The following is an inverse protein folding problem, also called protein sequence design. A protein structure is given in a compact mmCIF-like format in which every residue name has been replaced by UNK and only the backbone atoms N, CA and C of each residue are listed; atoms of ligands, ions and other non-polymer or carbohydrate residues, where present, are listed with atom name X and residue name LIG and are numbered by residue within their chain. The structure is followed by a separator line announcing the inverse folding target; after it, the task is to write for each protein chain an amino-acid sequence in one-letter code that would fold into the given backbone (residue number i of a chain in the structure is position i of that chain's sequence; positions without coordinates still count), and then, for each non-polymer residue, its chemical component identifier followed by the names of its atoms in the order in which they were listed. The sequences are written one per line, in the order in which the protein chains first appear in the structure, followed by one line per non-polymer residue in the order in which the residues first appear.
data_IF_086637844532
#
_entry.id   IF_086637844532
#
_cell.length_a   1.000
_cell.length_b   1.000
_cell.length_c   1.000
_cell.angle_alpha   90.00
_cell.angle_beta   90.00
_cell.angle_gamma   90.00
#
_symmetry.space_group_name_H-M   'P 1'
#
loop_
_entity.id
_entity.type
_entity.pdbx_description
1 polymer ?
#
# COMPACT_ATOMS: atom_id res chain seq x y z
N UNK A 1 -17.91 2.33 0.96
CA UNK A 1 -16.65 2.13 0.63
C UNK A 1 -16.29 3.55 -0.33
N UNK A 2 -14.45 3.35 -0.12
CA UNK A 2 -14.30 4.68 -0.90
C UNK A 2 -14.05 4.52 -2.36
N UNK A 3 -14.61 5.69 -3.08
CA UNK A 3 -14.58 6.01 -4.47
C UNK A 3 -13.34 5.34 -5.30
N UNK A 4 -12.29 5.55 -4.45
CA UNK A 4 -10.81 5.39 -4.60
C UNK A 4 -10.12 4.43 -3.87
N UNK A 5 -10.19 2.32 -4.56
CA UNK A 5 -9.33 1.62 -3.27
C UNK A 5 -7.81 1.32 -3.52
N UNK A 6 -7.13 1.20 -2.64
CA UNK A 6 -5.75 0.36 -2.97
C UNK A 6 -5.98 -0.82 -2.51
N UNK A 7 -5.38 -1.57 -2.98
CA UNK A 7 -4.92 -3.15 -2.46
C UNK A 7 -3.64 -3.59 -3.02
N UNK A 8 -2.60 -3.52 -1.58
CA UNK A 8 -1.23 -3.80 -1.79
C UNK A 8 -1.02 -4.94 -0.84
N UNK A 9 0.04 -5.51 -1.20
CA UNK A 9 0.91 -6.40 0.03
C UNK A 9 1.90 -5.66 0.56
N UNK A 10 2.05 -5.39 1.84
CA UNK A 10 3.17 -4.37 2.37
C UNK A 10 4.21 -5.59 3.69
N UNK A 11 5.33 -5.05 3.40
CA UNK A 11 5.69 -5.70 4.78
C UNK A 11 6.06 -4.69 5.78
N UNK A 12 4.88 -5.80 6.86
CA UNK A 12 4.52 -5.03 7.81
C UNK A 12 5.13 -6.03 9.30
N UNK A 13 5.82 -5.37 9.78
CA UNK A 13 6.67 -6.00 11.10
C UNK A 13 7.51 -7.55 10.32
N UNK A 14 8.22 -7.22 8.98
CA UNK A 14 8.81 -8.48 8.60
C UNK A 14 7.46 -9.16 8.15
N UNK A 15 6.72 -9.28 8.01
CA UNK A 15 5.76 -9.86 7.68
C UNK A 15 5.31 -9.19 6.23
N UNK A 16 4.77 -10.12 5.10
CA UNK A 16 3.82 -9.74 4.37
C UNK A 16 2.88 -9.61 4.64
N UNK A 17 1.60 -8.86 4.46
CA UNK A 17 0.34 -8.21 4.84
C UNK A 17 -0.03 -7.63 3.77
N UNK A 18 -1.55 -7.63 4.22
CA UNK A 18 -2.39 -7.30 2.56
C UNK A 18 -3.15 -6.42 3.36
N UNK A 19 -3.20 -4.94 2.38
CA UNK A 19 -3.75 -3.53 3.07
C UNK A 19 -4.66 -3.55 2.05
N UNK A 20 -5.50 -2.49 2.66
CA UNK A 20 -6.65 -2.21 1.80
C UNK A 20 -6.76 -0.82 2.41
N UNK A 21 -7.02 0.14 1.35
CA UNK A 21 -7.34 1.63 2.00
C UNK A 21 -7.60 2.42 0.82
N UNK A 22 -8.57 3.40 1.70
CA UNK A 22 -8.97 4.85 0.87
C UNK A 22 -7.70 5.34 0.42
N UNK A 23 -7.67 5.56 -0.82
CA UNK A 23 -6.05 6.21 -1.38
C UNK A 23 -6.30 7.46 -1.59
N UNK A 24 -7.94 8.08 -1.85
CA UNK A 24 -8.15 9.77 -1.18
C UNK A 24 -8.17 10.33 -0.01
N UNK A 25 -9.01 9.59 0.88
CA UNK A 25 -8.65 10.24 1.94
C UNK A 25 -7.67 9.65 3.22
N UNK A 26 -6.76 8.63 2.61
CA UNK A 26 -5.73 8.47 2.95
C UNK A 26 -5.99 7.59 4.27
N UNK A 27 -7.30 6.51 4.45
CA UNK A 27 -7.77 5.88 5.22
C UNK A 27 -7.05 4.55 5.33
N UNK A 28 -6.86 4.15 6.42
CA UNK A 28 -6.80 2.47 6.49
C UNK A 28 -8.40 1.92 6.48
N UNK A 29 -8.59 0.52 5.30
CA UNK A 29 -9.91 -0.12 5.62
C UNK A 29 -9.42 -1.16 6.71
N UNK A 30 -8.43 -1.95 6.20
CA UNK A 30 -8.05 -3.52 6.94
C UNK A 30 -6.56 -3.95 6.23
N UNK A 31 -5.94 -4.41 7.40
CA UNK A 31 -4.54 -4.97 7.20
C UNK A 31 -5.38 -6.48 7.55
N UNK A 32 -4.61 -7.35 6.89
CA UNK A 32 -5.32 -8.95 6.41
C UNK A 32 -3.97 -9.57 6.65
N UNK A 33 -3.94 -10.57 7.01
CA UNK A 33 -2.50 -11.67 7.12
C UNK A 33 -1.88 -11.84 6.27
N UNK A 34 -2.56 -11.94 4.99
CA UNK A 34 -1.48 -12.16 4.00
C UNK A 34 -2.89 -12.44 2.86
N UNK A 35 -2.12 -11.91 1.44
CA UNK A 35 -2.61 -11.81 0.09
C UNK A 35 -3.44 -13.49 0.05
N UNK A 36 -2.89 -13.88 0.17
CA UNK A 36 -3.33 -15.76 -0.37
C UNK A 36 -4.22 -15.81 0.85
N UNK A 37 -4.96 -15.30 1.93
CA UNK A 37 -5.74 -16.00 2.55
C UNK A 37 -7.45 -16.64 2.09
N UNK A 38 -7.18 -17.73 1.99
CA UNK A 38 -8.59 -18.75 1.57
C UNK A 38 -9.89 -17.73 2.18
N UNK A 39 -10.16 -17.06 2.86
CA UNK A 39 -11.25 -16.08 3.23
C UNK A 39 -10.88 -15.28 2.81
N UNK A 40 -10.25 -14.46 1.80
CA UNK A 40 -10.61 -13.24 1.35
C UNK A 40 -11.70 -12.95 0.21
N UNK A 41 -12.22 -14.05 -0.19
CA UNK A 41 -13.12 -14.17 -0.99
C UNK A 41 -14.85 -13.76 0.51
N UNK A 42 -14.67 -14.23 1.28
CA UNK A 42 -16.07 -14.39 2.65
C UNK A 42 -15.42 -12.76 2.85
N UNK A 43 -14.42 -12.19 3.13
CA UNK A 43 -14.43 -11.09 3.47
C UNK A 43 -14.50 -9.97 2.81
N UNK A 44 -14.50 -10.35 1.75
CA UNK A 44 -15.09 -9.40 0.41
C UNK A 44 -16.84 -9.25 0.28
N UNK A 45 -17.19 -10.55 0.19
CA UNK A 45 -18.44 -10.56 0.15
C UNK A 45 -19.26 -10.14 1.27
N UNK A 46 -18.85 -9.84 2.81
CA UNK A 46 -19.31 -9.33 3.88
C UNK A 46 -19.40 -7.71 3.61
N UNK A 47 -18.24 -7.10 2.82
CA UNK A 47 -18.25 -5.99 2.73
C UNK A 47 -19.58 -4.91 1.70
N UNK A 48 -20.50 -4.32 2.31
CA UNK A 48 -20.75 -2.86 2.13
C UNK A 48 -20.77 -2.33 1.13
N UNK A 49 -21.35 -1.57 0.15
CA UNK A 49 -21.06 -0.53 -0.31
C UNK A 49 -19.94 -0.31 -1.99
N UNK A 50 -19.78 -1.43 -1.91
CA UNK A 50 -19.13 -2.49 -2.95
C UNK A 50 -19.21 -1.85 -4.49
N UNK A 51 -20.14 -1.32 -5.02
CA UNK A 51 -21.20 -0.67 -5.98
C UNK A 51 -20.44 0.84 -5.70
N UNK A 52 -19.94 1.68 -4.84
CA UNK A 52 -19.37 2.83 -5.33
C UNK A 52 -17.93 3.13 -5.57
N UNK A 53 -17.97 1.87 -5.69
CA UNK A 53 -15.92 1.90 -5.78
C UNK A 53 -15.91 1.79 -7.44
N UNK A 54 -15.51 2.88 -7.62
CA UNK A 54 -14.88 3.14 -9.00
C UNK A 54 -13.74 2.67 -9.52
N UNK A 55 -12.95 2.63 -8.86
CA UNK A 55 -11.22 2.51 -9.22
C UNK A 55 -10.98 1.81 -8.08
N UNK A 56 -10.03 0.86 -8.61
CA UNK A 56 -9.23 -0.28 -7.87
C UNK A 56 -7.84 0.25 -8.35
N UNK A 57 -6.67 0.54 -7.34
CA UNK A 57 -5.51 0.47 -7.70
C UNK A 57 -4.65 -0.85 -6.41
N UNK A 58 -3.63 -1.36 -7.79
CA UNK A 58 -3.26 -2.58 -7.24
C UNK A 58 -2.31 -3.10 -7.43
N UNK A 59 -0.95 -3.69 -7.06
CA UNK A 59 -0.10 -4.59 -7.31
C UNK A 59 -0.12 -5.37 -8.84
N UNK A 60 0.83 -5.81 -9.37
CA UNK A 60 0.44 -6.66 -10.49
C UNK A 60 0.79 -8.31 -10.16
N UNK A 61 -0.20 -8.32 -9.32
CA UNK A 61 -0.40 -9.53 -8.71
C UNK A 61 -1.79 -10.26 -9.72
N UNK A 62 -2.00 -10.91 -10.58
CA UNK A 62 -2.96 -12.11 -11.06
C UNK A 62 -3.83 -12.42 -9.98
N UNK A 63 -3.82 -12.39 -9.00
CA UNK A 63 -4.64 -12.96 -8.02
C UNK A 63 -5.44 -11.95 -7.21
N UNK A 64 -4.87 -11.33 -7.43
CA UNK A 64 -5.86 -9.79 -6.66
C UNK A 64 -6.81 -9.32 -7.99
N UNK A 65 -6.21 -9.28 -8.92
CA UNK A 65 -6.75 -8.96 -10.11
C UNK A 65 -8.23 -10.05 -10.33
N UNK A 66 -8.07 -11.36 -10.13
CA UNK A 66 -9.52 -12.16 -10.43
C UNK A 66 -10.24 -11.46 -9.19
N UNK A 67 -9.69 -11.52 -8.15
CA UNK A 67 -10.40 -11.36 -6.54
C UNK A 67 -11.59 -9.50 -6.88
N UNK A 68 -10.09 -8.91 -7.26
CA UNK A 68 -11.46 -7.34 -7.76
C UNK A 68 -12.75 -7.15 -8.83
N UNK A 69 -12.09 -8.16 -9.71
CA UNK A 69 -13.12 -8.65 -11.10
C UNK A 69 -14.29 -9.12 -10.08
N UNK A 70 -14.01 -10.36 -9.28
CA UNK A 70 -15.18 -11.02 -9.16
C UNK A 70 -16.53 -10.16 -7.63
N UNK A 71 -15.50 -9.22 -7.07
CA UNK A 71 -16.14 -8.86 -5.99
C UNK A 71 -16.57 -7.29 -6.37
N UNK A 72 -15.87 -6.21 -6.98
CA UNK A 72 -16.21 -5.44 -7.42
C UNK A 72 -16.07 -4.99 -8.58
N UNK A 73 -17.66 -5.50 -9.01
CA UNK A 73 -18.23 -5.33 -10.79
C UNK A 73 -17.74 -4.40 -11.22
N UNK A 74 -18.30 -3.59 -10.71
CA UNK A 74 -18.34 -1.60 -11.22
C UNK A 74 -17.25 -0.98 -10.90
N UNK A 75 -16.39 -1.62 -10.62
CA UNK A 75 -15.18 -0.76 -10.20
C UNK A 75 -13.68 -1.06 -11.47
N UNK A 76 -13.18 -0.22 -12.39
CA UNK A 76 -11.71 -0.48 -13.08
C UNK A 76 -10.60 -0.87 -12.03
N UNK A 77 -10.22 -1.75 -12.79
CA UNK A 77 -8.96 -1.55 -12.13
C UNK A 77 -7.19 -0.91 -12.72
N UNK A 78 -6.56 -0.66 -12.15
CA UNK A 78 -5.57 0.10 -12.33
C UNK A 78 -3.98 -0.43 -11.85
N UNK A 79 -3.31 -0.38 -12.29
CA UNK A 79 -1.79 -0.74 -11.51
C UNK A 79 -1.39 0.41 -10.83
N UNK A 80 -0.92 0.40 -9.97
CA UNK A 80 -0.15 1.45 -9.05
C UNK A 80 1.40 1.62 -9.58
N UNK A 81 1.55 2.36 -10.32
CA UNK A 81 3.25 2.68 -11.39
C UNK A 81 3.91 2.77 -10.36
N UNK A 82 4.15 3.00 -9.09
CA UNK A 82 5.45 2.60 -8.48
C UNK A 82 5.74 1.23 -8.69
N UNK A 83 4.39 0.06 -8.34
CA UNK A 83 5.03 -1.32 -8.96
C UNK A 83 5.89 -1.16 -10.09
N UNK A 84 6.02 -1.06 -11.34
CA UNK A 84 5.77 -1.12 -12.52
C UNK A 84 7.15 -0.15 -12.69
N UNK A 85 7.86 1.20 -11.90
CA UNK A 85 9.08 1.69 -11.87
C UNK A 85 9.54 1.22 -10.85
N UNK A 86 9.37 -0.08 -9.76
CA UNK A 86 10.08 -0.68 -9.45
C UNK A 86 11.14 -1.51 -10.12
N UNK A 87 10.38 -2.33 -10.75
CA UNK A 87 11.19 -3.32 -11.56
C UNK A 87 12.21 -2.55 -12.45
N UNK A 88 11.94 -1.57 -12.86
CA UNK A 88 12.89 -0.69 -14.14
C UNK A 88 14.21 -0.05 -13.27
N UNK A 89 14.31 -0.18 -11.36
CA UNK A 89 15.02 0.11 -10.82
C UNK A 89 15.92 -1.60 -10.69
N UNK A 90 14.99 -2.47 -10.16
CA UNK A 90 15.63 -3.91 -10.79
C UNK A 90 16.18 -4.41 -11.87
N UNK A 91 15.91 -3.51 -12.73
CA UNK A 91 16.95 -4.32 -14.02
C UNK A 91 17.97 -3.05 -14.14
N UNK A 92 17.72 -2.10 -13.51
CA UNK A 92 19.23 -0.91 -13.82
C UNK A 92 20.50 -2.12 -12.50
N UNK A 93 19.38 -2.37 -11.03
CA UNK A 93 20.68 -3.10 -10.33
C UNK A 93 21.07 -4.28 -11.14
N UNK A 94 20.59 -5.37 -11.94
CA UNK A 94 21.21 -6.48 -12.85
C UNK A 94 22.25 -6.13 -13.84
N UNK A 95 21.92 -5.19 -14.57
CA UNK A 95 23.26 -4.62 -15.30
C UNK A 95 24.27 -4.13 -14.51
N UNK A 96 24.36 -3.26 -13.22
CA UNK A 96 25.39 -3.11 -12.50
C UNK A 96 26.36 -3.91 -11.93
N UNK A 97 25.21 -4.95 -11.15
CA UNK A 97 25.39 -6.35 -10.72
C UNK A 97 26.33 -7.02 -11.65
N UNK A 98 25.88 -7.16 -12.79
CA UNK A 98 26.43 -8.07 -13.95
C UNK A 98 27.97 -7.70 -14.38
N UNK A 99 28.01 -5.87 -14.86
CA UNK A 99 29.44 -5.33 -14.93
C UNK A 99 30.11 -5.77 -13.70
N UNK A 100 29.59 -5.30 -12.23
CA UNK A 100 30.40 -5.70 -11.12
C UNK A 100 30.98 -6.64 -11.08
N UNK A 101 30.63 -7.88 -11.99
CA UNK A 101 31.37 -9.47 -12.05
C UNK A 101 32.89 -9.24 -12.83
N UNK A 102 32.70 -8.76 -13.64
CA UNK A 102 34.16 -8.18 -14.65
C UNK A 102 34.82 -7.06 -13.80
N UNK A 103 34.70 -6.53 -13.10
CA UNK A 103 35.64 -5.46 -12.63
C UNK A 103 36.50 -5.98 -11.42
N UNK A 104 37.97 -5.08 -11.58
CA UNK A 104 38.57 -5.78 -10.32
C UNK A 104 38.21 -5.06 -8.78
N UNK A 105 38.97 -5.53 -8.18
CA UNK A 105 38.72 -5.45 -6.56
C UNK A 105 37.79 -4.31 -6.23
N UNK A 106 39.17 -2.66 -6.28
CA UNK A 106 39.16 -1.15 -6.29
C UNK A 106 37.76 -0.59 -6.66
N UNK A 107 37.29 -1.00 -8.32
CA UNK A 107 36.13 -0.44 -9.01
C UNK A 107 34.91 -1.25 -8.37
N UNK A 108 35.07 -2.35 -8.22
CA UNK A 108 33.84 -3.14 -7.81
C UNK A 108 33.39 -2.67 -6.28
N UNK A 109 34.18 -2.26 -5.55
CA UNK A 109 33.61 -1.66 -4.05
C UNK A 109 33.24 0.13 -4.35
N UNK A 110 33.64 0.70 -5.46
CA UNK A 110 33.17 2.37 -5.46
C UNK A 110 32.07 1.93 -6.32
N UNK A 111 31.56 1.24 -6.96
CA UNK A 111 30.58 1.05 -8.30
C UNK A 111 29.47 0.38 -6.76
N UNK A 112 29.39 -0.47 -5.89
CA UNK A 112 28.35 -1.10 -4.79
C UNK A 112 28.24 -0.12 -4.04
N UNK A 113 29.03 0.67 -3.26
CA UNK A 113 29.04 1.64 -2.79
C UNK A 113 27.82 3.02 -2.74
N UNK A 114 27.71 3.14 -4.21
CA UNK A 114 27.59 3.91 -5.26
C UNK A 114 25.90 3.75 -5.73
N UNK A 115 25.38 2.32 -5.44
CA UNK A 115 24.01 2.18 -6.00
C UNK A 115 23.32 2.62 -5.76
N UNK A 116 22.79 3.66 -4.65
CA UNK A 116 21.91 4.21 -4.36
C UNK A 116 21.61 5.18 -5.72
N UNK A 117 22.70 5.78 -6.05
CA UNK A 117 22.97 6.94 -7.50
C UNK A 117 22.04 7.10 -8.06
N UNK A 118 21.73 5.46 -8.65
CA UNK A 118 20.49 4.57 -10.09
C UNK A 118 19.62 4.66 -9.89
N UNK A 119 18.99 4.99 -8.51
CA UNK A 119 17.48 4.98 -7.60
C UNK A 119 17.33 6.55 -7.94
N UNK A 120 18.18 7.56 -7.94
CA UNK A 120 17.77 8.57 -8.72
C UNK A 120 17.01 9.31 -9.65
N UNK A 121 15.97 10.06 -9.46
CA UNK A 121 15.63 10.56 -10.93
C UNK A 121 16.30 11.61 -11.31
N UNK A 122 17.05 11.99 -12.88
CA UNK A 122 17.73 12.53 -13.04
C UNK A 122 17.24 14.13 -13.17
N UNK A 123 15.61 14.37 -13.58
CA UNK A 123 15.33 15.83 -13.10
C UNK A 123 15.30 16.66 -11.95
N UNK A 124 15.27 15.40 -11.29
CA UNK A 124 14.89 15.78 -9.53
C UNK A 124 16.23 15.72 -8.96
N UNK A 125 17.05 15.47 -9.52
CA UNK A 125 18.22 14.83 -8.28
C UNK A 125 19.42 16.29 -8.72
N UNK A 126 20.02 16.12 -7.22
CA UNK A 126 20.64 17.26 -7.25
C UNK A 126 22.15 17.49 -8.30
N UNK A 127 22.44 18.43 -8.75
CA UNK A 127 23.02 19.11 -9.65
C UNK A 127 24.76 17.86 -9.46
N UNK A 128 25.16 17.62 -7.72
CA UNK A 128 26.42 16.80 -7.77
C UNK A 128 26.27 14.96 -8.06
N UNK A 129 24.86 15.06 -8.02
CA UNK A 129 24.10 13.30 -8.51
C UNK A 129 24.33 13.11 -9.96
N UNK A 130 23.91 14.41 -10.58
CA UNK A 130 23.69 14.42 -11.87
C UNK A 130 25.37 13.75 -12.40
N UNK A 131 26.14 14.73 -11.86
CA UNK A 131 27.73 14.62 -12.25
C UNK A 131 28.39 13.67 -11.49
N UNK A 132 27.88 12.77 -10.60
CA UNK A 132 28.19 11.39 -10.61
C UNK A 132 27.76 10.68 -11.41
N UNK A 133 26.72 10.32 -11.88
CA UNK A 133 26.09 9.84 -12.65
C UNK A 133 26.51 9.38 -14.12
N UNK A 134 26.83 11.06 -14.55
CA UNK A 134 27.80 11.46 -15.63
C UNK A 134 28.90 10.46 -15.93
N UNK A 135 29.85 10.60 -14.99
CA UNK A 135 31.04 10.29 -14.63
C UNK A 135 31.32 8.42 -14.59
N UNK A 136 29.89 7.92 -13.84
CA UNK A 136 29.37 6.77 -13.66
C UNK A 136 29.11 5.75 -15.46
N UNK A 137 28.56 6.46 -16.12
CA UNK A 137 27.89 6.80 -17.80
C UNK A 137 28.84 6.33 -18.55
N UNK A 138 30.33 7.42 -18.47
CA UNK A 138 31.28 7.62 -19.25
C UNK A 138 31.98 6.54 -19.27
N UNK A 139 32.68 5.95 -17.94
CA UNK A 139 32.96 4.51 -17.92
C UNK A 139 32.60 3.24 -18.38
N UNK A 140 31.27 3.29 -18.39
CA UNK A 140 29.99 1.93 -18.31
C UNK A 140 28.52 2.30 -18.78
N UNK A 141 28.88 2.72 -20.06
CA UNK A 141 27.80 2.91 -21.10
C UNK A 141 26.78 2.22 -20.85
N UNK A 142 26.84 0.96 -20.81
CA UNK A 142 25.59 -0.21 -20.45
C UNK A 142 24.91 -0.09 -19.62
N UNK A 143 25.52 0.66 -18.75
CA UNK A 143 24.95 1.02 -17.35
C UNK A 143 24.27 2.30 -17.20
N UNK A 144 24.71 3.49 -18.42
CA UNK A 144 24.09 4.93 -18.57
C UNK A 144 22.46 4.11 -19.21
N UNK A 145 23.19 3.98 -20.20
CA UNK A 145 21.79 2.94 -21.64
C UNK A 145 20.53 2.73 -20.76
N UNK A 146 20.84 1.57 -19.42
CA UNK A 146 20.04 0.88 -18.68
C UNK A 146 19.15 1.97 -18.00
N UNK A 147 20.18 2.90 -17.60
CA UNK A 147 19.93 4.30 -16.31
C UNK A 147 18.44 5.12 -17.48
N UNK A 148 18.76 5.03 -18.60
CA UNK A 148 18.00 6.00 -19.40
C UNK A 148 17.01 5.42 -20.02
N UNK A 149 16.86 4.02 -19.94
CA UNK A 149 15.97 3.31 -20.45
C UNK A 149 14.88 3.15 -19.25
N UNK A 150 15.16 3.35 -17.96
CA UNK A 150 14.73 3.22 -16.71
C UNK A 150 14.00 4.58 -17.18
N UNK A 151 14.83 5.77 -17.14
CA UNK A 151 14.32 6.86 -17.15
C UNK A 151 13.02 7.80 -18.08
N UNK A 152 13.32 6.70 -19.25
CA UNK A 152 11.98 7.07 -20.12
C UNK A 152 10.75 6.30 -19.84
N UNK A 153 10.92 5.14 -19.06
CA UNK A 153 10.08 4.34 -18.63
C UNK A 153 9.12 5.32 -17.70
N UNK A 154 9.83 5.83 -16.86
CA UNK A 154 9.29 7.15 -15.80
C UNK A 154 8.38 8.52 -16.81
N UNK A 155 8.90 8.65 -17.91
CA UNK A 155 8.73 9.79 -18.37
C UNK A 155 7.27 9.16 -19.15
N UNK A 156 6.70 8.34 -19.58
CA UNK A 156 5.36 8.06 -20.15
C UNK A 156 4.44 8.41 -19.02
N UNK A 157 4.64 8.27 -17.65
CA UNK A 157 3.68 8.97 -16.76
C UNK A 157 3.63 10.08 -16.86
N UNK A 158 4.35 10.91 -17.42
CA UNK A 158 4.71 12.29 -17.39
C UNK A 158 3.68 13.36 -18.91
N UNK A 159 2.84 11.88 -20.10
CA UNK A 159 2.08 12.08 -21.38
C UNK A 159 0.79 12.73 -20.43
N UNK A 160 0.44 13.49 -21.70
CA UNK A 160 -1.19 14.13 -21.07
C UNK A 160 -1.96 13.59 -21.32
N UNK A 161 -1.73 12.41 -22.22
CA UNK A 161 -3.05 11.49 -22.68
C UNK A 161 -2.93 9.79 -22.74
N UNK A 162 -4.07 9.49 -22.27
CA UNK A 162 -3.28 8.03 -22.65
C UNK A 162 -3.39 7.33 -23.78
N UNK A 163 -3.67 8.22 -25.37
CA UNK A 163 -3.36 7.78 -26.60
C UNK A 163 -1.54 7.92 -26.30
N UNK A 164 -1.01 9.35 -26.26
CA UNK A 164 0.15 9.33 -25.98
C UNK A 164 1.07 8.65 -25.72
N UNK A 165 0.45 7.96 -24.10
CA UNK A 165 1.49 7.12 -22.88
C UNK A 165 1.76 6.14 -23.60
N UNK A 166 0.25 5.73 -24.83
CA UNK A 166 -0.15 4.49 -25.09
C UNK A 166 0.80 4.07 -26.27
N UNK A 167 1.33 5.50 -27.07
CA UNK A 167 2.44 5.05 -28.39
C UNK A 167 3.68 5.52 -27.62
N UNK A 168 3.95 6.22 -26.72
CA UNK A 168 4.94 6.20 -25.65
C UNK A 168 6.06 4.78 -25.18
N UNK A 169 4.65 4.22 -24.65
CA UNK A 169 4.89 2.57 -24.56
C UNK A 169 4.93 1.55 -25.21
N UNK A 170 4.96 2.00 -26.47
CA UNK A 170 5.11 1.21 -27.76
C UNK A 170 6.20 1.34 -27.93
N UNK A 171 6.48 2.42 -27.79
CA UNK A 171 8.22 3.31 -28.71
C UNK A 171 9.31 2.99 -27.41
N UNK A 172 8.90 2.78 -26.49
CA UNK A 172 9.74 2.30 -25.13
C UNK A 172 10.04 0.94 -25.21
N UNK A 173 8.95 -0.11 -25.45
CA UNK A 173 9.13 -1.23 -26.05
C UNK A 173 10.23 -1.83 -27.04
N UNK A 174 10.01 -1.05 -28.19
CA UNK A 174 10.37 -1.44 -29.32
C UNK A 174 12.04 -0.71 -29.19
N UNK A 175 12.18 0.22 -28.27
CA UNK A 175 13.53 1.18 -27.99
C UNK A 175 14.65 0.37 -27.00
N UNK A 176 14.31 -0.61 -26.85
CA UNK A 176 14.89 -1.69 -25.73
C UNK A 176 16.08 -2.66 -26.41
N UNK A 177 17.54 -2.26 -26.36
CA UNK A 177 18.51 -2.70 -26.82
C UNK A 177 19.12 -3.87 -26.64
N UNK A 178 19.43 -4.78 -27.39
CA UNK A 178 19.58 -6.56 -27.40
C UNK A 178 20.36 -6.58 -26.13
N UNK A 179 21.79 -5.95 -25.95
CA UNK A 179 22.17 -6.08 -24.49
C UNK A 179 21.16 -5.91 -22.97
N UNK A 180 20.37 -5.05 -23.41
CA UNK A 180 19.36 -4.58 -22.18
C UNK A 180 18.21 -5.44 -21.96
N UNK A 181 17.65 -6.27 -23.31
CA UNK A 181 16.51 -6.96 -23.53
C UNK A 181 16.50 -8.18 -22.16
N UNK A 182 17.68 -9.37 -21.79
CA UNK A 182 17.67 -10.40 -20.41
C UNK A 182 17.56 -9.35 -19.49
N UNK A 183 18.05 -8.14 -18.80
CA UNK A 183 17.94 -7.54 -17.65
C UNK A 183 16.66 -6.72 -17.89
N UNK A 184 15.46 -6.56 -18.80
CA UNK A 184 14.53 -5.51 -18.52
C UNK A 184 13.30 -6.84 -18.93
N UNK A 185 13.99 -8.14 -19.21
CA UNK A 185 12.84 -8.92 -19.44
C UNK A 185 11.42 -9.12 -18.63
N UNK A 186 11.66 -8.77 -17.09
CA UNK A 186 10.38 -8.43 -16.30
C UNK A 186 9.44 -7.82 -16.92
N UNK A 187 10.70 -6.16 -16.48
CA UNK A 187 9.78 -4.98 -17.03
C UNK A 187 9.01 -5.59 -18.57
N UNK A 188 9.67 -5.43 -19.38
CA UNK A 188 8.86 -5.81 -20.33
C UNK A 188 7.81 -7.04 -20.85
N UNK A 189 8.07 -7.91 -19.72
CA UNK A 189 6.75 -8.84 -19.87
C UNK A 189 5.59 -7.94 -18.71
N UNK A 190 6.19 -7.81 -17.69
CA UNK A 190 4.70 -6.76 -16.98
C UNK A 190 4.18 -5.08 -18.28
N UNK A 191 5.07 -4.67 -18.86
CA UNK A 191 4.05 -4.15 -19.69
C UNK A 191 3.53 -4.46 -20.36
N UNK A 192 4.10 -5.47 -21.16
CA UNK A 192 2.61 -6.29 -22.23
C UNK A 192 1.67 -6.86 -21.34
N UNK A 193 1.46 -7.53 -20.33
CA UNK A 193 0.60 -8.41 -19.71
C UNK A 193 -0.32 -7.36 -18.96
N UNK A 194 0.37 -6.15 -18.14
CA UNK A 194 -0.37 -5.25 -17.50
C UNK A 194 -0.87 -4.03 -18.44
N UNK A 195 -0.19 -3.32 -19.38
CA UNK A 195 -0.49 -2.46 -20.36
C UNK A 195 -1.97 -1.69 -20.06
N UNK A 196 -3.13 -2.78 -20.50
CA UNK A 196 -4.09 -2.34 -20.20
C UNK A 196 -4.71 -1.46 -18.66
N UNK A 197 -4.21 -1.93 -17.57
CA UNK A 197 -4.23 -1.60 -16.09
C UNK A 197 -3.30 -0.54 -16.06
N UNK A 198 -2.47 -0.26 -16.43
CA UNK A 198 -1.54 0.81 -16.67
C UNK A 198 -1.60 1.87 -17.18
N UNK A 199 -2.55 2.01 -18.58
CA UNK A 199 -3.12 3.01 -19.26
C UNK A 199 -4.12 3.64 -18.41
N UNK A 200 -4.89 2.96 -17.20
CA UNK A 200 -5.99 3.65 -16.56
C UNK A 200 -5.63 4.87 -15.82
N UNK A 201 -4.42 5.13 -15.31
CA UNK A 201 -3.62 6.00 -14.86
C UNK A 201 -4.10 7.39 -15.93
N UNK A 202 -4.18 7.40 -17.08
CA UNK A 202 -4.57 8.50 -17.84
C UNK A 202 -5.82 8.94 -17.74
N UNK A 203 -6.50 7.90 -17.54
CA UNK A 203 -8.33 7.77 -17.35
C UNK A 203 -8.69 8.72 -15.70
N UNK A 204 -8.02 8.11 -15.27
CA UNK A 204 -8.07 8.21 -13.30
C UNK A 204 -7.12 8.69 -12.67
N UNK A 205 -6.51 9.79 -13.10
CA UNK A 205 -5.11 10.71 -12.71
C UNK A 205 -4.82 10.77 -11.11
N UNK A 206 -5.03 9.61 -10.50
CA UNK A 206 -4.24 10.06 -8.73
C UNK A 206 -3.07 10.61 -9.13
N UNK A 207 -3.16 11.83 -8.31
CA UNK A 207 -1.88 12.49 -7.87
C UNK A 207 -0.59 11.67 -7.60
N UNK A 208 0.38 12.07 -7.55
CA UNK A 208 1.99 11.10 -6.93
C UNK A 208 1.63 11.03 -5.26
N UNK A 209 1.11 12.12 -4.85
CA UNK A 209 1.03 12.19 -3.33
C UNK A 209 -0.26 11.62 -3.33
N UNK A 210 -1.36 11.18 -3.60
CA UNK A 210 -2.38 10.16 -3.52
C UNK A 210 -2.17 8.52 -3.05
N UNK A 211 -1.12 8.02 -3.79
CA UNK A 211 -0.46 6.72 -3.69
C UNK A 211 0.80 6.49 -2.98
N UNK A 212 1.24 7.76 -2.56
CA UNK A 212 2.53 8.34 -1.85
C UNK A 212 1.96 8.41 -0.40
N UNK A 213 0.52 8.58 -0.01
CA UNK A 213 -0.14 8.69 1.37
C UNK A 213 -0.50 7.45 2.06
N UNK A 214 -0.76 6.44 1.48
CA UNK A 214 -1.15 5.26 1.69
C UNK A 214 0.49 4.47 1.87
N UNK A 215 1.25 4.50 1.26
CA UNK A 215 2.50 4.39 1.59
C UNK A 215 3.73 4.55 2.75
N UNK A 216 3.23 6.19 2.92
CA UNK A 216 3.87 6.63 3.94
C UNK A 216 2.56 6.27 5.40
N UNK A 217 1.49 6.23 5.28
CA UNK A 217 0.85 5.52 5.62
C UNK A 217 1.64 3.93 6.36
N UNK A 218 1.36 3.37 5.58
CA UNK A 218 1.99 2.10 6.35
C UNK A 218 3.56 2.01 6.86
N UNK A 219 4.52 3.04 6.31
CA UNK A 219 5.69 2.95 6.94
C UNK A 219 5.56 3.55 8.42
N UNK A 220 4.55 4.58 8.25
CA UNK A 220 4.06 4.98 10.27
C UNK A 220 3.39 3.80 10.80
N UNK A 221 2.87 3.15 10.35
CA UNK A 221 2.25 2.06 10.88
C UNK A 221 3.25 0.70 11.66
N UNK A 222 4.27 0.85 10.16
CA UNK A 222 5.26 0.03 10.23
C UNK A 222 6.47 0.09 11.47
N UNK A 223 6.32 1.39 12.12
CA UNK A 223 7.75 2.08 12.67
C UNK A 223 6.91 2.26 13.99
N UNK A 224 5.79 2.33 14.16
CA UNK A 224 5.11 2.19 15.88
C UNK A 224 4.59 0.97 16.22
N UNK A 225 4.72 0.20 14.82
CA UNK A 225 4.08 -1.64 15.44
C UNK A 225 4.91 -2.31 15.39
N UNK A 226 6.52 -1.79 16.23
CA UNK A 226 7.55 -3.15 16.28
C UNK A 226 7.35 -3.55 17.45
N UNK A 227 6.94 -5.07 17.71
CA UNK A 227 7.17 -5.71 18.43
C UNK A 227 5.70 -6.30 19.22
N UNK A 228 4.48 -5.55 18.57
CA UNK A 228 3.46 -5.94 18.60
C UNK A 228 3.23 -6.99 17.82
N UNK A 229 1.89 -7.90 18.24
CA UNK A 229 1.20 -8.84 17.59
C UNK A 229 0.75 -8.47 16.25
N UNK A 230 0.07 -9.19 16.05
CA UNK A 230 -0.71 -9.08 14.50
C UNK A 230 -1.50 -7.92 14.72
N UNK A 231 -3.05 -8.46 15.68
CA UNK A 231 -3.97 -8.49 16.18
C UNK A 231 -3.60 -6.73 17.05
N UNK A 232 -2.69 -6.97 17.80
CA UNK A 232 -2.64 -5.55 18.10
C UNK A 232 -2.39 -4.54 17.29
N UNK A 233 -1.43 -4.60 16.43
CA UNK A 233 -1.01 -3.87 15.21
C UNK A 233 -2.03 -3.52 14.28
N UNK A 234 -2.96 -4.07 14.56
CA UNK A 234 -4.10 -4.14 13.16
C UNK A 234 -5.06 -3.14 14.06
N UNK A 235 -5.38 -3.21 15.09
CA UNK A 235 -6.41 -2.90 15.86
C UNK A 235 -5.80 -1.09 15.95
N UNK A 236 -4.54 -1.19 16.71
CA UNK A 236 -4.29 0.40 16.54
C UNK A 236 -3.98 1.27 15.61
N UNK A 237 -3.63 0.51 14.42
CA UNK A 237 -3.59 0.87 13.05
C UNK A 237 -5.10 1.44 12.49
N UNK A 238 -5.86 0.99 12.96
CA UNK A 238 -7.27 0.83 12.32
C UNK A 238 -7.54 1.97 13.09
N UNK A 239 -7.67 1.74 14.47
CA UNK A 239 -8.21 2.81 15.32
C UNK A 239 -7.70 4.73 14.80
N UNK A 240 -6.46 4.53 14.74
CA UNK A 240 -5.15 5.31 14.27
C UNK A 240 -5.83 6.39 12.86
N UNK A 241 -5.82 5.73 11.90
CA UNK A 241 -5.95 5.77 10.79
C UNK A 241 -7.33 5.49 9.63
N UNK A 242 -7.52 4.53 10.77
CA UNK A 242 -9.04 4.19 9.58
C UNK A 242 -9.84 5.33 9.98
N UNK A 243 -11.32 4.84 9.75
CA UNK A 243 -12.61 5.80 10.07
C UNK A 243 -13.38 5.14 11.29
N UNK A 244 -12.65 5.72 12.44
CA UNK A 244 -12.88 5.38 13.91
C UNK A 244 -14.11 5.97 14.12
N UNK A 245 -15.29 5.19 13.99
CA UNK A 245 -16.73 5.92 14.80
C UNK A 245 -16.75 5.40 16.13
N UNK A 246 -17.66 6.38 16.54
CA UNK A 246 -18.37 5.84 17.90
C UNK A 246 -19.25 5.01 18.01
N UNK A 247 -18.97 3.63 19.24
CA UNK A 247 -19.88 2.99 19.41
C UNK A 247 -21.23 3.17 19.45
N UNK A 248 -21.67 4.40 20.06
CA UNK A 248 -22.99 4.82 20.41
C UNK A 248 -23.83 5.57 18.73
N UNK A 249 -22.23 5.53 17.99
CA UNK A 249 -23.28 6.41 16.34
C UNK A 249 -24.19 4.68 15.76
N UNK A 250 -23.25 3.99 16.50
CA UNK A 250 -23.24 2.39 15.32
C UNK A 250 -24.61 1.71 16.27
N UNK A 251 -24.48 1.27 17.46
CA UNK A 251 -25.37 0.62 18.12
C UNK A 251 -26.22 1.49 19.02
N UNK A 252 -27.53 0.57 19.47
CA UNK A 252 -28.28 1.10 20.50
C UNK A 252 -27.42 0.51 22.24
N UNK A 253 -27.63 1.62 23.27
CA UNK A 253 -26.82 1.29 24.26
C UNK A 253 -28.23 1.74 25.21
N UNK A 254 -28.32 0.66 26.34
CA UNK A 254 -28.99 1.05 27.91
C UNK A 254 -28.55 1.64 28.47
N UNK A 255 -27.96 3.59 28.30
CA UNK A 255 -27.22 4.13 28.89
C UNK A 255 -27.79 4.28 30.52
N UNK A 256 -29.36 4.07 30.87
CA UNK A 256 -29.77 4.05 32.13
C UNK A 256 -29.30 2.95 33.02
N UNK A 257 -28.54 2.02 32.22
CA UNK A 257 -28.21 0.58 32.97
C UNK A 257 -26.98 0.91 33.52
N UNK A 258 -26.22 1.86 33.58
CA UNK A 258 -24.80 2.35 33.74
C UNK A 258 -24.93 2.53 35.18
N UNK A 259 -24.02 1.60 36.48
CA UNK A 259 -23.74 1.74 37.31
C UNK A 259 -22.81 3.11 38.04
N UNK A 260 -22.09 3.48 36.65
CA UNK A 260 -21.41 4.97 37.11
C UNK A 260 -20.92 5.74 36.19
N UNK A 261 -20.75 6.76 36.22
CA UNK A 261 -20.25 7.92 35.47
C UNK A 261 -19.01 7.68 34.47
N UNK A 262 -18.37 7.10 34.70
CA UNK A 262 -17.23 6.38 34.45
C UNK A 262 -17.69 5.29 33.14
N UNK A 263 -18.37 4.46 33.58
CA UNK A 263 -19.18 4.05 32.05
C UNK A 263 -19.87 4.71 31.22
N UNK A 264 -20.91 5.57 31.59
CA UNK A 264 -21.55 6.54 30.98
C UNK A 264 -20.34 7.02 30.28
N UNK A 265 -19.44 7.41 30.61
CA UNK A 265 -18.34 8.48 29.74
C UNK A 265 -17.53 7.90 28.71
N UNK A 266 -17.57 6.15 29.36
CA UNK A 266 -16.83 5.36 28.37
C UNK A 266 -17.47 4.92 27.15
N UNK A 267 -18.79 4.86 27.25
CA UNK A 267 -19.83 4.73 25.72
C UNK A 267 -20.45 5.75 24.91
N UNK A 268 -19.78 7.23 25.67
CA UNK A 268 -19.92 7.41 25.05
C UNK A 268 -18.36 8.42 24.22
N UNK A 269 -17.31 8.06 24.55
CA UNK A 269 -16.19 8.18 24.29
C UNK A 269 -15.40 7.05 23.45
N UNK A 270 -16.26 5.68 23.47
CA UNK A 270 -15.21 4.69 23.33
C UNK A 270 -15.61 4.80 21.36
N UNK A 271 -14.71 4.15 20.98
CA UNK A 271 -14.47 4.26 19.21
C UNK A 271 -14.12 3.16 18.60
N UNK A 272 -14.74 2.72 17.46
CA UNK A 272 -14.36 1.55 17.05
C UNK A 272 -14.03 1.63 15.32
N UNK A 273 -13.30 1.02 14.92
CA UNK A 273 -12.85 1.48 13.10
C UNK A 273 -13.78 0.20 12.42
N UNK A 274 -13.93 0.35 11.07
CA UNK A 274 -14.52 0.02 10.33
C UNK A 274 -14.25 -1.60 9.82
N UNK A 275 -14.75 -2.19 10.27
CA UNK A 275 -13.54 -4.03 10.48
C UNK A 275 -13.57 -4.42 11.39
N UNK A 276 -13.86 -4.40 12.67
CA UNK A 276 -14.10 -5.29 13.63
C UNK A 276 -15.76 -5.47 13.79
N UNK A 277 -16.08 -7.05 14.06
CA UNK A 277 -17.06 -7.21 14.44
C UNK A 277 -17.20 -6.97 16.04
N UNK A 278 -18.23 -7.29 16.04
CA UNK A 278 -19.38 -6.74 17.42
C UNK A 278 -18.25 -7.99 18.59
N UNK A 279 -18.69 -8.95 17.94
CA UNK A 279 -17.69 -10.11 18.79
C UNK A 279 -15.93 -10.04 19.07
N UNK A 280 -15.45 -9.61 18.10
CA UNK A 280 -14.09 -9.18 18.07
C UNK A 280 -14.16 -7.97 19.28
N UNK A 281 -14.97 -7.00 19.23
CA UNK A 281 -14.90 -6.35 19.97
C UNK A 281 -15.20 -6.74 21.25
N UNK A 282 -16.32 -7.44 21.92
CA UNK A 282 -15.99 -7.83 23.26
C UNK A 282 -14.69 -8.84 23.30
N UNK A 283 -14.49 -9.46 22.72
CA UNK A 283 -13.28 -10.28 22.66
C UNK A 283 -12.30 -9.66 22.86
N UNK A 284 -11.54 -8.16 22.21
CA UNK A 284 -10.92 -7.55 22.63
C UNK A 284 -10.89 -6.16 23.61
N UNK A 285 -12.43 -6.19 24.06
CA UNK A 285 -12.03 -5.92 25.78
C UNK A 285 -12.20 -6.95 26.81
N UNK A 286 -12.39 -8.13 26.52
CA UNK A 286 -12.07 -8.96 27.58
C UNK A 286 -10.87 -9.14 27.81
N UNK A 287 -10.28 -9.11 26.65
CA UNK A 287 -8.62 -9.31 26.34
C UNK A 287 -7.95 -8.39 26.95
N UNK A 288 -8.67 -6.91 27.50
CA UNK A 288 -7.50 -5.61 27.47
C UNK A 288 -7.04 -4.81 26.09
N UNK A 289 -7.32 -5.39 25.26
CA UNK A 289 -6.89 -4.84 23.85
C UNK A 289 -7.68 -3.59 23.16
N UNK A 290 -8.79 -3.50 23.88
CA UNK A 290 -9.78 -1.97 23.15
C UNK A 290 -8.83 -0.98 23.61
N UNK A 291 -8.55 0.05 22.64
CA UNK A 291 -8.23 1.52 22.97
C UNK A 291 -9.14 2.07 23.56
N UNK A 292 -8.99 2.83 24.39
CA UNK A 292 -9.56 4.04 24.91
C UNK A 292 -8.61 5.22 24.29
N UNK A 293 -9.17 6.35 24.49
CA UNK A 293 -8.21 7.66 24.33
C UNK A 293 -7.60 8.32 25.77
N UNK A 294 -7.39 7.52 26.83
CA UNK A 294 -6.92 7.34 28.07
C UNK A 294 -6.30 6.17 28.24
N UNK A 295 -4.97 5.66 28.41
CA UNK A 295 -4.65 4.42 29.27
C UNK A 295 -4.47 3.92 30.11
N UNK A 296 -5.82 4.28 31.39
CA UNK A 296 -6.29 4.74 32.27
C UNK A 296 -8.06 4.41 31.70
N UNK A 297 -8.45 3.98 31.34
CA UNK A 297 -10.07 3.73 30.54
C UNK A 297 -9.99 2.24 30.53
N UNK A 298 -9.06 2.54 29.85
CA UNK A 298 -8.68 0.68 29.06
C UNK A 298 -8.42 -0.46 30.48
N UNK A 299 -7.53 0.31 31.34
CA UNK A 299 -7.53 -0.67 32.28
C UNK A 299 -8.09 -0.70 33.43
N UNK A 300 -9.37 0.52 33.44
CA UNK A 300 -10.56 0.20 34.49
C UNK A 300 -11.71 -0.41 34.14
N UNK A 301 -12.01 -0.14 32.72
CA UNK A 301 -12.43 -1.18 32.14
C UNK A 301 -12.73 -2.30 31.63
N UNK A 302 -11.14 -3.30 32.55
CA UNK A 302 -11.23 -5.04 32.79
C UNK A 302 -11.50 -5.20 34.44
N UNK A 303 -11.20 -4.00 34.80
CA UNK A 303 -11.76 -3.99 35.88
C UNK A 303 -13.22 -4.25 36.71
N UNK A 304 -13.75 -3.39 35.69
CA UNK A 304 -15.42 -3.17 35.76
C UNK A 304 -16.80 -4.12 35.31
N UNK A 305 -16.01 -4.84 34.51
CA UNK A 305 -16.52 -5.49 33.61
C UNK A 305 -17.80 -5.06 32.45
N UNK A 306 -17.44 -4.36 31.81
CA UNK A 306 -17.84 -3.34 30.46
C UNK A 306 -18.21 -4.40 29.25
N UNK A 307 -17.99 -5.26 29.46
CA UNK A 307 -18.33 -6.42 28.12
C UNK A 307 -19.72 -7.08 28.79
N UNK A 308 -20.33 -6.72 29.70
CA UNK A 308 -22.23 -6.78 29.49
C UNK A 308 -22.58 -6.07 28.61
N UNK A 309 -22.22 -4.59 28.62
CA UNK A 309 -22.83 -4.03 27.62
C UNK A 309 -22.87 -4.18 25.86
N UNK A 310 -22.06 -4.99 25.54
CA UNK A 310 -21.74 -5.22 24.13
C UNK A 310 -22.26 -6.79 23.85
N UNK A 311 -22.76 -7.28 24.78
CA UNK A 311 -23.13 -9.14 24.35
C UNK A 311 -24.69 -8.55 24.15
N UNK A 312 -25.46 -7.21 24.56
CA UNK A 312 -26.68 -7.18 24.74
C UNK A 312 -26.71 -6.08 23.57
N UNK A 313 -26.06 -5.17 23.05
CA UNK A 313 -25.90 -4.26 22.01
C UNK A 313 -26.51 -4.45 20.74
N UNK A 314 -27.81 -4.20 20.38
CA UNK A 314 -28.51 -4.22 19.06
C UNK A 314 -28.57 -3.09 17.93
N UNK A 315 -27.63 -3.41 16.69
CA UNK A 315 -27.26 -2.61 15.57
C UNK A 315 -27.89 -1.71 15.16
N UNK A 316 -27.68 -0.56 14.91
CA UNK A 316 -29.00 0.66 14.49
C UNK A 316 -29.14 0.58 13.04
#
# INVERSE_FOLDING_TARGET
MPRVLGMDEKYIAKVPRFVIGDVENRKLLDIRENRLSLNLDQYFDRMEGKDSVEIIYQDMYKGNLTLTKRHFRRAVTGVDKFHVLALSNTAVEMVRRDLNKSLGNRKRIKLKSRNKLFLARWETCKRETRKQLNDFFLLYTLLGEAYWLKERLYGIYDCSTRAEAEQALTDWMNGVQPDLVKPFTVVTSAVKNWRPYMLRYFEHPLTNAYTESLNGLISEINRVGRGYSFETLRAKALLKYGDAKRIIDLYNFDLMSCESDEEMQFLMTAVVSSGVDISTLTDALRQGTLYVDSCEGARQLRDNGAHRFLDDAAPR
#
